data_IF_763187495019
#
_entry.id   IF_763187495019
#
_cell.length_a   1.000
_cell.length_b   1.000
_cell.length_c   1.000
_cell.angle_alpha   90.00
_cell.angle_beta   90.00
_cell.angle_gamma   90.00
#
_symmetry.space_group_name_H-M   'P 1'
#
loop_
_entity.id
_entity.type
_entity.pdbx_description
1 polymer ?
#
# COMPACT_ATOMS: atom_id res chain seq x y z
N UNK A 1 -25.32 -9.55 -4.45
CA UNK A 1 -24.47 -9.04 -5.12
C UNK A 1 -23.86 -7.74 -4.67
N UNK A 2 -22.32 -8.05 -4.35
CA UNK A 2 -21.72 -7.70 -3.24
C UNK A 2 -20.86 -6.26 -4.28
N UNK A 3 -21.96 -4.71 -3.82
CA UNK A 3 -21.70 -3.70 -4.07
C UNK A 3 -21.50 -2.86 -2.91
N UNK A 4 -20.94 -3.77 -2.01
CA UNK A 4 -20.41 -3.51 0.06
C UNK A 4 -19.46 -3.27 -0.11
N UNK A 5 -19.06 -1.42 0.94
CA UNK A 5 -18.05 -1.99 1.97
C UNK A 5 -17.16 -0.98 0.99
N UNK A 6 -17.03 -0.47 -0.23
CA UNK A 6 -16.25 1.03 -0.75
C UNK A 6 -16.54 2.24 -0.20
N UNK A 7 -17.19 2.41 0.51
CA UNK A 7 -17.67 3.80 1.27
C UNK A 7 -16.99 4.23 2.71
N UNK A 8 -17.49 2.81 3.15
CA UNK A 8 -16.25 3.10 4.98
C UNK A 8 -15.19 2.93 4.53
N UNK A 9 -14.23 2.37 4.07
CA UNK A 9 -12.68 2.78 3.49
C UNK A 9 -12.42 3.93 2.82
N UNK A 10 -13.52 4.82 2.31
CA UNK A 10 -13.05 6.19 1.63
C UNK A 10 -13.90 7.23 2.98
N UNK A 11 -15.01 7.11 3.51
CA UNK A 11 -14.72 7.54 4.44
C UNK A 11 -13.71 7.59 5.84
N UNK A 12 -13.13 6.89 5.98
CA UNK A 12 -12.40 6.51 6.79
C UNK A 12 -10.63 7.47 6.84
N UNK A 13 -10.00 6.67 4.90
CA UNK A 13 -9.15 7.44 4.80
C UNK A 13 -9.23 8.97 4.13
N UNK A 14 -10.66 9.23 3.73
CA UNK A 14 -10.70 10.74 3.09
C UNK A 14 -11.26 11.89 4.10
N UNK A 15 -11.36 11.18 5.48
CA UNK A 15 -11.72 12.44 6.59
C UNK A 15 -10.79 13.16 6.69
N UNK A 16 -9.76 13.21 5.83
CA UNK A 16 -8.54 14.43 5.96
C UNK A 16 -7.88 14.07 4.26
N UNK A 17 -8.41 15.11 3.37
CA UNK A 17 -7.82 15.40 2.33
C UNK A 17 -7.91 14.44 1.29
N UNK A 18 -8.53 14.14 -0.08
CA UNK A 18 -8.37 13.74 -1.18
C UNK A 18 -7.12 13.23 -1.43
N UNK A 19 -5.84 14.31 -0.90
CA UNK A 19 -4.90 14.17 -1.89
C UNK A 19 -3.76 13.11 -0.73
N UNK A 20 -4.42 13.13 0.23
CA UNK A 20 -3.32 12.54 1.33
C UNK A 20 -3.17 10.70 0.91
N UNK A 21 -4.06 10.00 0.33
CA UNK A 21 -4.04 8.72 0.15
C UNK A 21 -3.04 8.63 -0.48
N UNK A 22 -2.67 9.17 -2.00
CA UNK A 22 -1.55 9.16 -3.07
C UNK A 22 -0.24 9.76 -1.97
N UNK A 23 -0.03 10.21 -1.06
CA UNK A 23 1.53 10.44 -0.42
C UNK A 23 1.39 9.56 0.51
N UNK A 24 0.59 8.51 1.09
CA UNK A 24 0.69 7.80 2.15
C UNK A 24 1.01 6.34 1.18
N UNK A 25 0.21 5.99 -0.17
CA UNK A 25 0.60 5.32 -0.99
C UNK A 25 2.38 5.12 -1.63
N UNK A 26 2.51 6.50 -1.91
CA UNK A 26 3.86 6.61 -2.17
C UNK A 26 5.18 6.28 -0.79
N UNK A 27 4.85 6.84 0.15
CA UNK A 27 5.46 6.45 1.60
C UNK A 27 5.73 5.61 1.98
N UNK A 28 4.62 4.37 1.64
CA UNK A 28 4.63 2.93 1.40
C UNK A 28 5.21 2.21 0.37
N UNK A 29 5.70 3.04 -0.46
CA UNK A 29 5.91 2.18 -1.58
C UNK A 29 7.27 2.25 -1.79
N UNK A 30 7.68 3.47 -0.64
CA UNK A 30 9.35 3.56 -0.54
C UNK A 30 9.57 2.45 0.82
N UNK A 31 8.61 2.06 1.62
CA UNK A 31 8.93 1.65 2.92
C UNK A 31 9.13 -0.03 2.18
N UNK A 32 8.61 -0.20 1.49
CA UNK A 32 7.93 -1.72 0.46
C UNK A 32 9.85 -2.05 -0.64
N UNK A 33 10.29 -0.60 -0.59
CA UNK A 33 11.50 -0.86 -1.39
C UNK A 33 12.90 -1.24 -0.67
N UNK A 34 12.65 -0.06 0.61
CA UNK A 34 13.98 0.39 1.79
C UNK A 34 14.28 -0.17 2.62
N UNK A 35 13.09 -0.91 3.07
CA UNK A 35 13.02 -1.62 4.67
C UNK A 35 12.30 -2.87 4.11
N UNK A 36 12.99 -4.34 5.16
CA UNK A 36 12.17 -5.48 5.22
C UNK A 36 11.19 -5.69 6.11
N UNK A 37 10.05 -4.14 6.28
CA UNK A 37 9.31 -4.09 7.34
C UNK A 37 7.68 -5.38 6.56
N UNK A 38 7.51 -5.98 7.40
CA UNK A 38 6.21 -6.66 6.88
C UNK A 38 5.01 -5.64 6.34
N UNK A 39 4.22 -6.64 5.26
CA UNK A 39 2.92 -5.84 4.45
C UNK A 39 1.96 -5.49 5.71
N UNK A 40 2.12 -5.94 6.75
CA UNK A 40 1.27 -5.29 8.06
C UNK A 40 1.78 -4.64 8.69
N UNK A 41 3.19 -4.12 8.75
CA UNK A 41 3.73 -3.04 9.41
C UNK A 41 3.35 -1.71 8.83
N UNK A 42 3.70 -1.79 7.47
CA UNK A 42 3.58 -0.45 6.74
C UNK A 42 1.92 -1.10 6.12
N UNK A 43 1.65 -1.40 6.35
CA UNK A 43 0.14 -0.84 6.06
C UNK A 43 -0.60 -0.39 7.41
N UNK A 44 -0.28 -0.70 8.52
CA UNK A 44 -0.35 0.50 10.02
C UNK A 44 0.22 1.94 9.60
N UNK A 45 1.48 1.72 9.56
CA UNK A 45 1.99 3.14 8.94
C UNK A 45 1.26 3.90 7.81
N UNK A 46 0.63 3.47 6.71
CA UNK A 46 -0.17 4.03 5.86
C UNK A 46 -1.77 4.21 6.53
N UNK A 47 -2.33 3.98 7.71
CA UNK A 47 -3.50 4.37 7.91
C UNK A 47 -4.37 3.00 7.95
N UNK A 48 -4.21 1.99 7.45
CA UNK A 48 -4.67 0.85 7.09
C UNK A 48 -4.61 0.06 8.67
N UNK A 49 -5.71 -0.67 9.46
CA UNK A 49 -5.65 -1.18 10.31
C UNK A 49 -5.46 -2.87 9.57
N UNK A 50 -5.55 -3.04 8.46
CA UNK A 50 -5.41 -4.64 7.73
C UNK A 50 -4.66 -4.69 7.05
N UNK A 51 -3.46 -5.41 6.54
CA UNK A 51 -3.02 -5.89 5.16
C UNK A 51 -3.74 -6.35 3.93
N UNK A 52 -4.85 -6.62 3.72
CA UNK A 52 -5.79 -6.85 2.68
C UNK A 52 -6.27 -5.86 2.65
N UNK A 53 -7.02 -4.55 3.11
CA UNK A 53 -7.02 -3.44 2.59
C UNK A 53 -6.21 -2.59 1.77
N UNK A 54 -4.97 -2.51 2.33
CA UNK A 54 -4.03 -1.86 1.92
C UNK A 54 -3.47 -2.59 0.60
N UNK A 55 -3.03 -3.81 0.79
CA UNK A 55 -2.86 -4.50 -0.68
C UNK A 55 -3.96 -4.26 -1.77
N UNK A 56 -5.32 -4.35 -1.34
CA UNK A 56 -5.87 -3.87 -2.39
C UNK A 56 -6.44 -2.38 -2.78
N UNK A 57 -5.76 -1.42 -1.85
CA UNK A 57 -5.86 0.24 -2.17
C UNK A 57 -4.21 0.43 -2.98
N UNK A 58 -3.02 -0.50 -2.73
CA UNK A 58 -2.10 -0.57 -2.94
C UNK A 58 -2.07 -0.91 -4.38
N UNK A 59 -2.87 -2.21 -5.04
CA UNK A 59 -2.90 -2.45 -6.16
C UNK A 59 -3.44 -1.63 -6.78
N UNK A 60 -4.58 -0.78 -6.39
CA UNK A 60 -5.13 0.13 -7.12
C UNK A 60 -4.17 1.22 -7.76
N UNK A 61 -3.84 2.31 -6.78
CA UNK A 61 -2.81 2.98 -6.97
C UNK A 61 -1.46 2.68 -7.95
N UNK A 62 -0.89 1.79 -7.30
CA UNK A 62 -0.01 1.68 -8.42
C UNK A 62 0.16 -0.09 -9.17
N UNK A 63 -0.97 -0.11 -10.02
CA UNK A 63 -0.91 -1.40 -10.68
C UNK A 63 -0.41 -2.41 -9.97
N UNK A 64 -0.04 -2.94 -8.81
CA UNK A 64 0.55 -4.32 -8.28
C UNK A 64 0.50 -3.95 -7.04
N UNK A 65 0.53 -5.44 -6.73
CA UNK A 65 0.25 -5.89 -5.11
C UNK A 65 1.80 -5.35 -4.72
N UNK A 66 1.83 -4.87 -2.94
CA UNK A 66 2.66 -4.54 -2.53
C UNK A 66 3.80 -5.75 -2.62
N UNK A 67 3.30 -6.83 -2.47
CA UNK A 67 4.64 -7.80 -2.33
C UNK A 67 5.15 -8.20 -3.46
N UNK A 68 4.32 -8.11 -4.79
CA UNK A 68 4.63 -7.78 -5.93
C UNK A 68 5.78 -7.10 -6.11
N UNK A 69 5.62 -5.87 -5.86
CA UNK A 69 6.24 -4.50 -5.67
C UNK A 69 7.61 -4.80 -5.04
N UNK A 70 7.68 -4.95 -3.83
CA UNK A 70 8.87 -5.67 -3.20
C UNK A 70 9.68 -6.67 -3.80
N UNK A 71 9.15 -7.68 -4.72
CA UNK A 71 10.16 -8.60 -5.13
C UNK A 71 10.75 -7.88 -5.96
N UNK A 72 10.26 -7.49 -7.00
CA UNK A 72 10.48 -6.14 -7.86
C UNK A 72 12.09 -5.39 -7.47
N UNK A 73 11.34 -4.73 -6.47
CA UNK A 73 12.18 -4.17 -5.69
C UNK A 73 13.44 -4.66 -5.46
N UNK A 74 13.15 -5.59 -4.48
CA UNK A 74 14.75 -6.24 -4.22
C UNK A 74 15.33 -7.04 -5.33
N UNK A 75 15.11 -7.14 -6.54
CA UNK A 75 15.42 -7.79 -7.58
C UNK A 75 16.25 -6.60 -7.91
N UNK A 76 15.99 -5.52 -8.34
CA UNK A 76 16.69 -4.40 -8.87
C UNK A 76 17.84 -3.57 -7.77
N UNK A 77 17.68 -4.23 -6.15
CA UNK A 77 18.65 -3.30 -5.32
C UNK A 77 19.68 -4.60 -5.08
N UNK A 78 19.52 -5.58 -6.15
CA UNK A 78 20.84 -6.60 -5.99
C UNK A 78 21.78 -6.43 -7.54
N UNK A 79 22.51 -5.52 -7.37
CA UNK A 79 23.29 -5.39 -8.56
C UNK A 79 24.45 -6.79 -8.17
N UNK A 80 24.60 -7.80 -9.51
CA UNK A 80 25.59 -8.07 -10.06
C UNK A 80 25.06 -10.31 -9.74
N UNK A 81 24.66 -10.27 -11.00
CA UNK A 81 25.07 -11.70 -11.47
C UNK A 81 26.32 -11.12 -12.56
#
# INVERSE_FOLDING_TARGET
MYSGRWDVWNLALNASSDGLTEYRMDEARTLLADTDLSIAQISRSAGCAEAFGFSAAFKRHKGMSPSSYRAKAARAAAPGS
#
